data_IF_458703557795
#
_entry.id   IF_458703557795
#
_cell.length_a   1.000
_cell.length_b   1.000
_cell.length_c   1.000
_cell.angle_alpha   90.00
_cell.angle_beta   90.00
_cell.angle_gamma   90.00
#
_symmetry.space_group_name_H-M   'P 1'
#
loop_
_entity.id
_entity.type
_entity.pdbx_description
1 polymer ?
#
# COMPACT_ATOMS: atom_id res chain seq x y z
N UNK A 1 -3.17 -13.79 8.52
CA UNK A 1 -3.98 -15.27 8.04
C UNK A 1 -4.95 -15.04 7.50
N UNK A 2 -5.77 -14.46 8.19
CA UNK A 2 -7.51 -14.31 7.59
C UNK A 2 -7.62 -13.53 6.02
N UNK A 3 -6.81 -12.59 5.39
CA UNK A 3 -6.32 -12.32 3.96
C UNK A 3 -6.11 -13.24 3.49
N UNK A 4 -5.18 -14.26 3.59
CA UNK A 4 -4.12 -15.48 2.84
C UNK A 4 -5.27 -16.57 2.86
N UNK A 5 -6.01 -16.56 3.34
CA UNK A 5 -6.87 -17.59 3.21
C UNK A 5 -7.93 -17.30 2.12
N UNK A 6 -8.79 -16.13 2.11
CA UNK A 6 -9.54 -15.89 1.21
C UNK A 6 -8.87 -15.60 -0.56
N UNK A 7 -7.92 -15.31 -0.41
CA UNK A 7 -6.89 -14.89 -1.24
C UNK A 7 -6.53 -16.25 -2.26
N UNK A 8 -6.21 -17.54 -1.26
CA UNK A 8 -6.36 -18.68 -1.73
C UNK A 8 -6.97 -19.30 -2.25
N UNK A 9 -8.28 -18.23 -2.70
CA UNK A 9 -9.34 -19.23 -3.31
C UNK A 9 -8.90 -18.70 -4.56
N UNK A 10 -8.25 -18.04 -5.29
CA UNK A 10 -8.01 -17.04 -6.65
C UNK A 10 -6.59 -17.36 -6.75
N UNK A 11 -5.86 -17.43 -5.66
CA UNK A 11 -4.11 -16.99 -6.19
C UNK A 11 -3.08 -18.02 -5.69
N UNK A 12 -2.32 -18.93 -6.22
CA UNK A 12 -1.56 -19.83 -6.08
C UNK A 12 0.11 -18.82 -5.31
N UNK A 13 -0.10 -19.65 -4.31
CA UNK A 13 1.04 -18.07 -2.97
C UNK A 13 2.25 -19.47 -3.21
N UNK A 14 3.61 -18.59 -3.50
CA UNK A 14 4.75 -18.80 -2.57
C UNK A 14 4.91 -19.37 -1.25
N UNK A 15 4.83 -20.35 -0.99
CA UNK A 15 4.55 -20.50 0.74
C UNK A 15 6.28 -20.51 1.22
N UNK A 16 7.32 -20.95 0.32
CA UNK A 16 8.34 -21.15 0.94
C UNK A 16 9.02 -19.62 0.83
N UNK A 17 8.61 -18.41 0.17
CA UNK A 17 8.69 -17.04 0.03
C UNK A 17 8.54 -16.35 1.46
N UNK A 18 9.82 -15.56 2.22
CA UNK A 18 9.73 -14.44 3.13
C UNK A 18 10.72 -13.17 2.71
N UNK A 19 10.63 -12.43 3.22
CA UNK A 19 10.88 -11.21 3.26
C UNK A 19 11.11 -10.77 4.85
N UNK A 20 12.45 -10.10 5.09
CA UNK A 20 13.12 -9.21 6.25
C UNK A 20 13.55 -8.20 6.00
N UNK A 21 12.64 -7.22 6.69
CA UNK A 21 13.67 -5.86 6.42
C UNK A 21 14.57 -5.19 6.97
N UNK A 22 14.90 -3.97 6.78
CA UNK A 22 16.16 -3.60 7.43
C UNK A 22 15.63 -2.67 8.46
N UNK A 23 16.65 -2.21 9.69
CA UNK A 23 16.51 -0.88 10.47
C UNK A 23 17.08 0.46 9.62
N UNK A 24 17.42 0.65 8.15
CA UNK A 24 17.71 1.26 7.62
C UNK A 24 16.88 1.72 6.42
N UNK A 25 16.36 2.71 6.08
CA UNK A 25 15.68 3.19 5.03
C UNK A 25 16.52 3.42 3.28
N UNK A 26 17.99 3.52 3.77
CA UNK A 26 18.81 2.80 2.72
C UNK A 26 19.62 1.71 2.11
N UNK A 27 19.27 0.56 3.07
CA UNK A 27 19.56 -0.37 3.13
C UNK A 27 18.58 -1.56 2.60
N UNK A 28 19.23 -2.75 1.73
CA UNK A 28 18.16 -3.10 1.52
C UNK A 28 17.97 -4.47 2.43
N UNK A 29 16.42 -4.74 2.43
CA UNK A 29 16.08 -6.28 3.05
C UNK A 29 16.51 -7.41 1.97
N UNK A 30 16.05 -8.35 2.60
CA UNK A 30 16.50 -9.99 2.32
C UNK A 30 15.15 -10.64 2.51
N UNK A 31 15.23 -11.37 0.61
CA UNK A 31 14.26 -12.08 0.45
C UNK A 31 14.82 -13.33 0.23
N UNK A 32 14.52 -14.60 1.34
CA UNK A 32 14.87 -15.89 0.87
C UNK A 32 15.10 -16.27 -0.60
N UNK A 33 14.55 -16.18 -0.97
CA UNK A 33 14.88 -16.28 -3.08
C UNK A 33 13.99 -15.70 -3.82
N UNK A 34 14.74 -15.38 -4.91
CA UNK A 34 13.60 -14.27 -5.96
C UNK A 34 12.22 -15.13 -5.97
N UNK A 35 11.52 -13.68 -5.91
CA UNK A 35 9.73 -14.36 -5.99
C UNK A 35 9.50 -15.24 -7.31
N UNK A 36 8.81 -16.22 -7.40
CA UNK A 36 8.58 -16.97 -8.46
C UNK A 36 7.39 -16.63 -9.27
N UNK A 37 7.60 -15.63 -10.41
CA UNK A 37 6.82 -14.99 -11.40
C UNK A 37 5.14 -15.89 -11.73
N UNK A 38 5.20 -17.14 -11.16
CA UNK A 38 4.00 -17.81 -11.66
C UNK A 38 3.05 -17.69 -10.14
N UNK A 39 4.00 -17.47 -9.12
CA UNK A 39 2.83 -17.45 -7.75
C UNK A 39 3.08 -15.99 -7.13
N UNK A 40 1.86 -15.89 -6.23
CA UNK A 40 2.12 -14.79 -5.74
C UNK A 40 2.45 -14.91 -4.33
N UNK A 41 3.32 -13.74 -3.55
CA UNK A 41 3.93 -13.33 -2.77
C UNK A 41 3.12 -12.60 -2.02
N UNK A 42 3.42 -13.26 -0.18
CA UNK A 42 2.34 -12.47 0.92
C UNK A 42 3.91 -11.78 1.49
N UNK A 43 3.42 -10.54 1.64
CA UNK A 43 4.41 -9.38 2.63
C UNK A 43 3.02 -8.63 3.36
N UNK A 44 4.06 -8.28 4.62
CA UNK A 44 4.03 -7.61 5.67
C UNK A 44 4.87 -6.41 5.89
N UNK A 45 4.38 -5.23 5.17
CA UNK A 45 5.28 -3.91 5.67
C UNK A 45 5.75 -3.63 7.15
N UNK A 46 4.93 -4.75 8.24
CA UNK A 46 5.42 -4.52 9.24
C UNK A 46 7.02 -4.45 9.19
N UNK A 47 7.63 -5.99 8.43
CA UNK A 47 8.77 -6.52 8.55
C UNK A 47 9.89 -5.43 8.56
N UNK A 48 9.19 -4.27 7.47
CA UNK A 48 10.44 -2.99 7.27
C UNK A 48 10.11 -1.91 7.74
N UNK A 49 8.92 -1.82 8.49
CA UNK A 49 8.55 -0.52 9.27
C UNK A 49 8.77 -0.27 10.87
N UNK A 50 8.80 -1.35 11.45
CA UNK A 50 9.03 -1.48 12.83
C UNK A 50 10.53 -1.60 13.56
N UNK A 51 11.36 -1.58 12.40
CA UNK A 51 12.53 -1.08 13.22
C UNK A 51 13.06 -0.16 12.41
N UNK A 52 12.51 0.62 11.75
CA UNK A 52 13.30 1.74 10.82
C UNK A 52 13.51 2.79 12.05
N UNK A 53 14.86 3.02 12.19
CA UNK A 53 15.14 4.41 12.37
C UNK A 53 14.39 5.92 12.55
N UNK A 54 13.46 6.01 13.19
CA UNK A 54 12.53 7.47 12.59
C UNK A 54 13.56 8.67 12.49
N UNK A 55 14.87 9.03 13.09
CA UNK A 55 14.98 9.88 12.37
C UNK A 55 16.02 9.95 10.90
N UNK A 56 16.16 8.49 10.63
CA UNK A 56 17.21 8.08 9.36
C UNK A 56 16.12 7.82 8.56
N UNK A 57 14.80 7.69 8.64
CA UNK A 57 13.75 8.05 7.82
C UNK A 57 13.14 9.27 7.44
N UNK A 58 13.27 10.22 8.30
CA UNK A 58 13.05 11.38 7.94
C UNK A 58 14.08 11.93 6.81
N UNK A 59 15.01 11.61 7.69
CA UNK A 59 16.46 12.27 6.74
C UNK A 59 16.62 12.04 4.98
N UNK A 60 16.33 10.61 5.10
CA UNK A 60 16.41 9.69 3.85
C UNK A 60 15.23 9.97 3.08
N UNK A 61 14.30 9.74 3.79
CA UNK A 61 13.14 9.52 2.41
C UNK A 61 12.28 10.98 3.02
N UNK A 62 12.38 11.39 3.96
CA UNK A 62 11.41 12.61 4.51
C UNK A 62 11.74 14.17 3.39
N UNK A 63 13.15 13.75 2.77
CA UNK A 63 13.81 14.93 2.16
C UNK A 63 13.56 14.78 0.65
N UNK A 64 12.69 13.93 0.20
CA UNK A 64 11.57 13.43 -1.09
C UNK A 64 10.35 14.54 -1.38
N UNK A 65 9.79 14.60 -0.37
CA UNK A 65 8.45 15.25 0.17
C UNK A 65 8.20 16.84 0.21
N UNK A 66 7.65 17.41 -0.05
CA UNK A 66 7.89 18.57 0.18
C UNK A 66 5.88 19.10 0.57
N UNK A 67 6.13 19.62 1.74
CA UNK A 67 4.84 19.71 2.57
C UNK A 67 3.75 20.82 1.82
N UNK A 68 4.38 21.73 1.22
CA UNK A 68 3.43 22.61 0.45
C UNK A 68 2.97 21.91 -0.52
N UNK A 69 3.60 21.00 -1.91
CA UNK A 69 3.40 19.72 -2.61
C UNK A 69 1.71 18.83 -2.30
N UNK A 70 2.04 18.26 -1.01
CA UNK A 70 1.42 17.60 -0.42
C UNK A 70 0.23 18.41 -0.08
N UNK A 71 0.28 19.17 0.56
CA UNK A 71 -1.27 20.07 1.16
C UNK A 71 -1.82 20.74 0.30
N UNK A 72 -0.99 20.77 -1.41
CA UNK A 72 -1.50 20.92 -2.75
C UNK A 72 -2.90 19.99 -3.12
N UNK A 73 -2.15 18.46 -2.80
CA UNK A 73 -3.01 17.17 -3.04
C UNK A 73 -4.34 16.98 -2.79
N UNK A 74 -5.55 16.38 -3.45
CA UNK A 74 -6.82 16.52 -3.38
C UNK A 74 -7.24 15.97 -2.14
N UNK A 75 -6.51 14.86 -1.68
CA UNK A 75 -6.76 13.86 -0.90
C UNK A 75 -6.57 14.79 0.81
N UNK A 76 -5.74 15.86 0.79
CA UNK A 76 -5.15 16.70 1.91
C UNK A 76 -6.09 17.83 1.94
N UNK A 77 -6.48 18.33 0.77
CA UNK A 77 -7.58 19.87 0.84
C UNK A 77 -8.86 19.52 1.75
N UNK A 78 -9.46 18.31 0.86
CA UNK A 78 -10.86 18.07 1.94
C UNK A 78 -10.54 17.94 3.53
N UNK A 79 -9.34 17.72 3.83
CA UNK A 79 -9.01 17.26 5.09
C UNK A 79 -8.57 18.07 6.39
N UNK A 80 -7.79 19.14 5.19
CA UNK A 80 -7.78 20.67 5.75
C UNK A 80 -8.48 21.18 6.64
N UNK A 81 -9.65 21.24 6.24
CA UNK A 81 -10.63 22.19 7.09
C UNK A 81 -11.40 21.17 8.34
N UNK A 82 -11.45 19.80 8.34
CA UNK A 82 -11.93 19.31 9.31
C UNK A 82 -10.50 18.80 9.99
N UNK A 83 -9.28 19.34 10.04
CA UNK A 83 -8.58 18.83 10.84
C UNK A 83 -7.80 17.70 10.43
N UNK A 84 -5.96 17.86 9.85
CA UNK A 84 -5.22 16.60 9.50
C UNK A 84 -4.49 16.15 10.51
N UNK A 85 -4.48 15.32 11.03
CA UNK A 85 -3.50 14.44 11.84
C UNK A 85 -1.88 14.46 11.40
N UNK A 86 -1.11 14.37 12.47
CA UNK A 86 0.31 14.09 12.07
C UNK A 86 0.43 13.09 11.37
N UNK A 87 -0.43 11.93 12.04
CA UNK A 87 0.08 10.45 11.41
C UNK A 87 -0.79 10.44 10.26
N UNK A 88 -1.92 10.80 9.67
CA UNK A 88 -2.51 10.83 8.53
C UNK A 88 -1.76 11.64 7.48
N UNK A 89 -1.00 12.56 7.84
CA UNK A 89 -0.26 13.20 6.82
C UNK A 89 1.23 12.63 6.21
N UNK A 90 1.22 11.52 7.76
CA UNK A 90 2.65 10.79 7.41
C UNK A 90 1.92 9.40 6.83
N UNK A 91 1.26 9.23 6.53
CA UNK A 91 0.86 7.88 6.01
C UNK A 91 0.91 7.76 4.19
N UNK A 92 1.09 8.99 3.94
CA UNK A 92 1.40 9.19 2.49
C UNK A 92 3.63 9.12 2.35
N UNK A 93 4.26 8.83 2.92
CA UNK A 93 5.05 8.50 3.37
C UNK A 93 5.44 7.51 3.76
N UNK A 94 5.06 6.85 4.49
CA UNK A 94 5.33 5.71 4.66
C UNK A 94 4.79 4.72 3.75
N UNK A 95 3.33 4.59 2.94
CA UNK A 95 2.91 4.08 1.79
C UNK A 95 3.65 4.19 0.60
N UNK A 96 4.40 5.46 0.68
CA UNK A 96 5.42 5.54 -0.65
C UNK A 96 6.61 4.95 -0.60
N UNK A 97 7.00 4.73 0.90
CA UNK A 97 8.09 4.03 1.47
C UNK A 97 7.96 2.36 0.95
N UNK A 98 6.84 1.78 1.55
CA UNK A 98 6.00 0.17 1.07
C UNK A 98 6.72 0.49 -0.16
N UNK A 99 6.19 0.58 -1.29
CA UNK A 99 6.55 0.75 -2.79
C UNK A 99 7.74 0.88 -3.20
N UNK A 100 8.49 1.69 -2.62
CA UNK A 100 10.25 1.20 -2.59
C UNK A 100 10.79 0.96 -2.34
N UNK A 101 10.54 -0.32 -1.26
CA UNK A 101 11.20 -0.80 -0.87
C UNK A 101 10.61 -2.27 -1.84
N UNK A 102 9.73 -2.63 -2.04
CA UNK A 102 9.07 -3.73 -2.83
C UNK A 102 9.84 -3.81 -4.26
N UNK A 103 9.83 -2.30 -4.88
CA UNK A 103 10.31 -1.86 -5.97
C UNK A 103 11.73 -2.14 -5.87
N UNK A 104 12.53 -1.85 -4.88
CA UNK A 104 13.92 -1.72 -4.52
C UNK A 104 14.41 -3.49 -4.60
N UNK A 105 14.03 -4.38 -3.93
CA UNK A 105 14.10 -5.35 -2.64
C UNK A 105 13.34 -6.42 -3.62
N UNK A 106 12.56 -6.36 -4.49
CA UNK A 106 11.44 -7.45 -4.79
C UNK A 106 11.27 -7.17 -6.22
N UNK A 107 11.49 -5.92 -6.77
CA UNK A 107 11.53 -5.73 -8.15
C UNK A 107 9.83 -5.78 -8.54
N UNK A 108 9.16 -5.57 -7.60
CA UNK A 108 7.74 -4.57 -7.95
C UNK A 108 7.61 -3.85 -8.79
N UNK A 109 7.12 -3.75 -10.17
CA UNK A 109 6.89 -2.88 -11.40
C UNK A 109 5.88 -2.02 -10.82
N UNK A 110 4.89 -2.13 -10.52
CA UNK A 110 3.06 -1.67 -10.46
C UNK A 110 2.63 -1.66 -9.16
N UNK A 111 2.15 -0.29 -8.76
CA UNK A 111 1.36 -0.51 -7.44
C UNK A 111 -0.17 0.24 -7.97
N UNK A 112 -1.13 -1.16 -7.44
CA UNK A 112 -2.52 -1.07 -7.64
C UNK A 112 -3.58 -0.75 -6.50
N UNK A 113 -4.33 0.57 -7.22
CA UNK A 113 -5.33 0.48 -5.82
C UNK A 113 -6.65 1.37 -5.96
N UNK A 114 -7.57 1.93 -5.46
CA UNK A 114 -8.91 2.43 -5.98
C UNK A 114 -8.64 3.91 -6.20
N UNK A 115 -9.06 4.62 -6.89
CA UNK A 115 -8.84 5.54 -7.13
C UNK A 115 -8.66 7.04 -6.57
N UNK A 116 -9.52 6.70 -4.74
CA UNK A 116 -8.76 7.26 -4.10
C UNK A 116 -7.10 7.03 -3.23
N UNK A 117 -6.34 5.96 -3.65
CA UNK A 117 -5.27 5.82 -3.62
C UNK A 117 -4.08 6.56 -4.21
N UNK A 118 -4.63 7.50 -5.47
CA UNK A 118 -3.99 7.50 -6.77
C UNK A 118 -2.82 8.46 -5.81
N UNK A 119 -3.13 9.53 -5.26
CA UNK A 119 -1.73 10.52 -4.84
C UNK A 119 -1.08 9.61 -3.83
N UNK A 120 -1.11 8.86 -3.10
CA UNK A 120 0.04 7.77 -2.18
C UNK A 120 0.65 6.78 -3.11
N UNK A 121 -0.05 6.57 -4.00
CA UNK A 121 0.43 6.09 -5.80
C UNK A 121 1.75 6.57 -6.21
N UNK A 122 1.27 7.63 -6.46
CA UNK A 122 2.03 8.40 -7.61
C UNK A 122 2.95 8.91 -6.59
N UNK A 123 2.99 9.62 -5.36
CA UNK A 123 4.23 9.89 -4.69
C UNK A 123 5.13 8.89 -4.57
N UNK A 124 4.51 7.25 -4.19
CA UNK A 124 5.57 6.24 -4.29
C UNK A 124 6.39 5.82 -5.55
N UNK A 125 5.65 6.44 -6.79
CA UNK A 125 6.50 6.03 -7.87
C UNK A 125 7.37 7.30 -8.40
N UNK A 126 7.18 8.23 -7.34
CA UNK A 126 8.59 9.59 -7.98
C UNK A 126 8.94 8.99 -6.80
N UNK A 127 8.99 8.70 -5.35
CA UNK A 127 10.01 8.32 -4.31
C UNK A 127 10.63 7.18 -4.89
N UNK A 128 10.22 5.86 -5.39
CA UNK A 128 11.04 4.95 -6.40
C UNK A 128 12.08 5.44 -7.22
N UNK A 129 11.60 6.64 -8.37
CA UNK A 129 12.46 6.71 -9.36
C UNK A 129 13.36 8.05 -8.57
N UNK A 130 13.03 8.30 -7.74
CA UNK A 130 14.30 10.18 -6.75
C UNK A 130 15.36 8.87 -6.59
N UNK A 131 14.80 7.97 -5.70
CA UNK A 131 15.65 7.16 -4.67
C UNK A 131 16.69 6.02 -5.34
N UNK A 132 15.91 5.28 -6.45
CA UNK A 132 16.16 3.62 -6.38
C UNK A 132 17.25 4.06 -8.01
N UNK A 133 16.66 5.47 -8.79
CA UNK A 133 16.30 5.52 -10.22
C UNK A 133 15.20 4.56 -11.18
N UNK A 134 14.71 3.33 -10.32
CA UNK A 134 13.95 2.56 -10.70
C UNK A 134 12.91 3.33 -11.02
N UNK A 135 12.40 2.90 -12.81
CA UNK A 135 10.88 3.07 -13.07
C UNK A 135 9.81 2.25 -12.97
N UNK A 136 8.52 2.67 -12.34
CA UNK A 136 7.79 1.86 -11.77
C UNK A 136 6.01 2.94 -12.20
N UNK A 137 5.36 1.73 -12.12
CA UNK A 137 4.13 2.43 -12.27
C UNK A 137 2.55 2.25 -11.11
N UNK A 138 2.02 3.23 -11.35
CA UNK A 138 0.76 3.39 -10.61
C UNK A 138 -0.45 3.30 -11.77
N UNK A 139 -1.51 2.21 -10.69
CA UNK A 139 -2.62 1.91 -11.77
C UNK A 139 -3.89 2.22 -10.61
N UNK A 140 -5.14 2.86 -11.11
CA UNK A 140 -5.61 3.25 -10.22
C UNK A 140 -7.41 2.90 -10.79
N UNK A 141 -8.52 1.81 -10.11
CA UNK A 141 -9.50 1.67 -10.46
C UNK A 141 -10.88 2.23 -9.85
N UNK A 142 -11.93 2.29 -10.18
CA UNK A 142 -13.07 3.14 -9.77
C UNK A 142 -13.36 2.11 -8.53
N UNK A 143 -13.66 2.70 -7.12
CA UNK A 143 -14.48 2.19 -6.01
C UNK A 143 -15.60 1.54 -6.45
N UNK A 144 -15.61 0.61 -5.78
CA UNK A 144 -16.91 -0.61 -6.15
C UNK A 144 -18.33 0.47 -5.31
N UNK A 145 -19.19 0.37 -5.66
CA UNK A 145 -20.61 1.71 -4.94
C UNK A 145 -21.09 0.65 -4.81
N UNK A 146 -22.30 0.77 -3.71
CA UNK A 146 -23.73 0.38 -3.61
C UNK A 146 -24.44 0.97 -4.94
N UNK A 147 -25.32 0.34 -5.35
CA UNK A 147 -26.46 1.10 -5.99
C UNK A 147 -27.30 2.04 -6.20
N UNK A 148 -27.14 2.42 -4.58
CA UNK A 148 -27.56 4.28 -4.28
C UNK A 148 -25.94 5.20 -4.43
N UNK A 149 -25.06 4.25 -4.71
CA UNK A 149 -23.57 5.56 -4.94
C UNK A 149 -22.86 5.48 -3.89
N UNK A 150 -22.88 4.84 -2.96
CA UNK A 150 -22.53 4.77 -1.81
C UNK A 150 -21.10 3.97 -1.64
N UNK A 151 -19.66 4.16 -1.20
CA UNK A 151 -18.57 3.74 -0.95
C UNK A 151 -19.02 2.21 -0.53
N UNK A 152 -18.58 1.08 -1.17
CA UNK A 152 -18.77 -0.23 -0.62
C UNK A 152 -17.80 -0.64 0.54
N UNK A 153 -17.89 -1.19 1.56
CA UNK A 153 -17.19 -1.45 2.83
C UNK A 153 -16.60 -0.68 3.91
N UNK A 154 -17.25 0.57 3.94
CA UNK A 154 -17.06 1.20 5.17
C UNK A 154 -18.45 1.57 5.60
N UNK A 155 -19.87 1.25 5.58
CA UNK A 155 -21.01 1.46 5.93
C UNK A 155 -21.36 0.15 7.06
N UNK A 156 -21.58 0.57 8.25
CA UNK A 156 -22.10 -0.64 9.02
C UNK A 156 -23.97 -0.72 8.83
N UNK A 157 -24.36 -0.41 7.66
CA UNK A 157 -25.20 -0.95 7.03
C UNK A 157 -25.07 -1.18 5.50
N UNK A 158 -24.99 -2.43 5.08
CA UNK A 158 -24.59 -3.17 3.85
C UNK A 158 -23.66 -3.40 3.10
N UNK A 159 -22.44 -3.68 4.24
CA UNK A 159 -20.85 -4.51 3.93
C UNK A 159 -21.58 -5.56 3.26
N UNK A 160 -20.99 -6.10 2.45
CA UNK A 160 -20.90 -7.34 1.77
C UNK A 160 -19.59 -7.72 2.23
N UNK A 161 -19.40 -8.86 2.94
CA UNK A 161 -18.42 -9.66 3.44
C UNK A 161 -18.48 -11.26 2.74
N UNK A 162 -17.01 -11.30 2.31
CA UNK A 162 -16.68 -12.54 1.64
C UNK A 162 -16.32 -13.69 2.33
N UNK A 163 -16.90 -13.52 3.62
CA UNK A 163 -17.09 -14.97 4.71
C UNK A 163 -18.79 -14.97 4.56
N UNK A 164 -18.42 -16.31 3.56
CA UNK A 164 -20.12 -17.07 3.81
C UNK A 164 -20.98 -16.91 5.01
N UNK A 165 -20.13 -17.19 6.18
CA UNK A 165 -20.81 -17.11 7.51
C UNK A 165 -21.56 -15.70 7.68
N UNK A 166 -21.22 -14.63 7.06
CA UNK A 166 -21.40 -13.01 7.54
C UNK A 166 -22.31 -12.78 6.21
N UNK A 167 -21.86 -13.15 5.27
CA UNK A 167 -23.01 -12.53 3.80
C UNK A 167 -22.90 -13.93 3.13
N UNK A 168 -24.27 -14.43 2.81
CA UNK A 168 -24.31 -15.65 2.07
C UNK A 168 -24.29 -15.37 0.64
N UNK A 169 -23.58 -16.47 -0.29
CA UNK A 169 -23.45 -16.24 -1.66
C UNK A 169 -24.54 -15.72 -2.43
N UNK A 170 -25.96 -16.06 -1.86
CA UNK A 170 -26.73 -15.70 -2.75
C UNK A 170 -27.44 -14.18 -2.18
N UNK A 171 -26.76 -13.63 -1.09
CA UNK A 171 -26.94 -12.04 -0.39
C UNK A 171 -25.90 -11.42 -0.93
N UNK A 172 -24.69 -11.89 -1.46
CA UNK A 172 -23.55 -11.23 -2.58
C UNK A 172 -23.70 -11.32 -3.79
N UNK A 173 -24.93 -12.03 -4.58
CA UNK A 173 -24.73 -12.15 -5.77
C UNK A 173 -26.04 -11.13 -5.70
#
# INVERSE_FOLDING_TARGET
>A
ELFKNHFNKFLDFDEDFSYTGTDSPVMEGKATKKPDPEKAIYVNNYTWLSDLNYVEFIREIGKHFSVNNMLRAECFKQRLEKGLSFLEFNYMLMQSYDFMVMARDIDCKMQCGGNDQWTNIISGVDLTRRHTGKQVYGMTFSLLTTSEGVKMGKTQKGALWLDPNRTTPYEFY
#
